data_IF_093944058482
#
_entry.id   IF_093944058482
#
_cell.length_a   1.000
_cell.length_b   1.000
_cell.length_c   1.000
_cell.angle_alpha   90.00
_cell.angle_beta   90.00
_cell.angle_gamma   90.00
#
_symmetry.space_group_name_H-M   'P 1'
#
loop_
_entity.id
_entity.type
_entity.pdbx_description
1 polymer ?
#
# COMPACT_ATOMS: atom_id res chain seq x y z
N UNK A 1 -10.16 -0.96 -12.96
CA UNK A 1 -10.62 -1.29 -11.82
C UNK A 1 -9.49 -2.08 -10.99
N UNK A 2 -8.57 -3.20 -11.44
CA UNK A 2 -7.75 -4.18 -10.90
C UNK A 2 -6.66 -2.56 -10.04
N UNK A 3 -6.11 -1.81 -10.86
CA UNK A 3 -5.41 -1.03 -10.04
C UNK A 3 -5.86 -0.47 -9.12
N UNK A 4 -7.11 0.60 -8.59
CA UNK A 4 -7.95 1.17 -8.11
C UNK A 4 -8.00 0.13 -6.77
N UNK A 5 -8.72 -1.36 -7.29
CA UNK A 5 -8.66 -2.14 -6.09
C UNK A 5 -7.43 -2.37 -5.42
N UNK A 6 -6.30 -2.81 -6.23
CA UNK A 6 -5.03 -2.90 -5.98
C UNK A 6 -4.50 -2.38 -4.62
N UNK A 7 -4.56 -0.68 -5.01
CA UNK A 7 -3.76 0.25 -4.21
C UNK A 7 -5.02 0.16 -3.39
N UNK A 8 -6.05 0.23 -3.10
CA UNK A 8 -7.24 0.60 -2.22
C UNK A 8 -6.73 -0.78 -0.60
N UNK A 9 -6.52 -2.30 -1.37
CA UNK A 9 -6.31 -2.77 -0.54
C UNK A 9 -5.21 -2.67 0.61
N UNK A 10 -3.49 -2.57 0.04
CA UNK A 10 -2.74 -1.77 0.35
C UNK A 10 -2.47 -0.71 1.27
N UNK A 11 -3.61 0.29 0.90
CA UNK A 11 -3.86 1.35 2.27
C UNK A 11 -4.06 1.05 3.31
N UNK A 12 -5.22 -0.21 2.93
CA UNK A 12 -5.93 -0.74 3.97
C UNK A 12 -5.24 -0.93 5.60
N UNK A 13 -4.32 -1.80 5.16
CA UNK A 13 -2.71 -2.45 6.23
C UNK A 13 -1.71 -1.33 6.59
N UNK A 14 -1.33 -0.14 5.40
CA UNK A 14 -0.47 0.77 5.65
C UNK A 14 -1.11 1.82 6.82
N UNK A 15 -2.45 2.38 6.50
CA UNK A 15 -2.75 2.94 7.47
C UNK A 15 -3.47 2.37 9.02
N UNK A 16 -3.74 1.15 9.03
CA UNK A 16 -3.58 0.04 10.48
C UNK A 16 -2.28 0.26 11.43
N UNK A 17 -1.87 0.07 10.07
CA UNK A 17 -0.17 -0.30 11.23
C UNK A 17 0.61 1.29 11.38
N UNK A 18 0.11 2.36 10.28
CA UNK A 18 0.71 3.67 11.09
C UNK A 18 0.35 3.94 12.18
N UNK A 19 -1.28 3.78 12.26
CA UNK A 19 -2.01 4.17 13.71
C UNK A 19 -1.45 3.34 14.94
N UNK A 20 -0.97 2.31 14.42
CA UNK A 20 -0.38 1.70 15.56
C UNK A 20 0.58 2.01 16.34
N UNK A 21 1.54 2.67 15.46
CA UNK A 21 2.45 3.08 15.48
C UNK A 21 3.04 4.17 16.68
N UNK A 22 1.74 4.75 15.91
CA UNK A 22 1.79 6.32 16.63
C UNK A 22 1.22 6.37 18.26
N UNK A 23 0.94 5.34 19.15
CA UNK A 23 0.86 5.13 20.20
C UNK A 23 2.18 4.98 20.80
N UNK A 24 3.33 4.82 20.84
CA UNK A 24 5.04 4.80 20.71
C UNK A 24 5.11 6.51 20.93
N UNK A 25 4.47 7.39 19.98
CA UNK A 25 5.05 8.55 20.77
C UNK A 25 3.75 9.59 21.03
N UNK A 26 2.67 9.08 21.44
CA UNK A 26 1.73 9.79 22.61
C UNK A 26 2.39 10.83 23.58
N UNK A 27 2.75 10.30 24.20
CA UNK A 27 3.72 11.15 25.34
C UNK A 27 5.36 12.01 25.48
N UNK A 28 5.95 12.06 24.43
CA UNK A 28 7.26 11.46 23.63
C UNK A 28 7.74 12.67 22.10
N UNK A 29 7.70 12.23 21.00
CA UNK A 29 8.01 13.06 19.69
C UNK A 29 6.49 12.88 19.63
N UNK A 30 6.37 14.38 19.68
CA UNK A 30 5.30 15.47 19.31
C UNK A 30 5.39 15.22 17.76
N UNK A 31 6.39 15.69 17.14
CA UNK A 31 6.53 15.84 15.69
C UNK A 31 6.21 14.53 15.36
N UNK A 32 6.57 13.08 15.31
CA UNK A 32 6.43 12.15 14.96
C UNK A 32 4.95 11.54 15.15
N UNK A 33 4.56 12.08 16.03
CA UNK A 33 2.93 11.69 16.59
C UNK A 33 2.55 12.71 15.29
N UNK A 34 2.63 13.54 15.14
CA UNK A 34 1.53 14.23 14.01
C UNK A 34 1.97 13.98 12.89
N UNK A 35 3.27 13.49 12.34
CA UNK A 35 3.49 12.66 11.08
C UNK A 35 2.90 12.15 10.55
N UNK A 36 3.26 10.60 11.72
CA UNK A 36 1.97 9.46 11.80
C UNK A 36 0.52 9.55 11.55
N UNK A 37 0.26 10.37 12.55
CA UNK A 37 -1.70 10.57 12.42
C UNK A 37 -2.19 11.50 10.81
N UNK A 38 -1.07 12.38 10.25
CA UNK A 38 -1.16 13.41 9.16
C UNK A 38 -1.33 11.89 7.58
N UNK A 39 -0.42 10.56 7.99
CA UNK A 39 -0.15 9.84 6.98
C UNK A 39 -1.60 9.06 7.49
N UNK A 40 -1.90 8.65 8.35
CA UNK A 40 -3.04 7.87 8.48
C UNK A 40 -4.06 8.36 7.94
N UNK A 41 -4.41 9.95 8.21
CA UNK A 41 -5.47 10.22 7.32
C UNK A 41 -5.35 10.89 5.47
N UNK A 42 -4.12 10.88 5.43
CA UNK A 42 -3.79 10.53 4.06
C UNK A 42 -4.26 9.23 3.14
N UNK A 43 -3.79 7.98 4.01
CA UNK A 43 -4.19 6.47 3.87
C UNK A 43 -6.11 6.59 3.67
N UNK A 44 -6.31 6.83 4.81
CA UNK A 44 -8.14 6.77 4.28
C UNK A 44 -8.28 7.91 3.45
N UNK A 45 -7.75 8.78 2.73
CA UNK A 45 -8.51 9.71 1.74
C UNK A 45 -8.12 8.93 0.28
N UNK A 46 -6.71 8.14 -0.03
CA UNK A 46 -6.61 7.21 -0.58
C UNK A 46 -7.75 5.92 -0.87
N UNK A 47 -8.04 5.59 0.04
CA UNK A 47 -8.91 4.35 0.62
C UNK A 47 -10.32 5.40 -0.47
N UNK A 48 -11.06 6.21 0.07
CA UNK A 48 -11.49 6.79 -0.30
C UNK A 48 -11.56 7.32 -2.14
N UNK A 49 -10.38 7.67 -2.50
CA UNK A 49 -10.60 8.07 -3.52
C UNK A 49 -10.31 6.85 -4.81
N UNK A 50 -9.85 5.76 -4.49
CA UNK A 50 -9.48 4.51 -5.32
C UNK A 50 -11.25 3.58 -5.09
N UNK A 51 -12.38 3.94 -4.20
CA UNK A 51 -13.01 3.96 -4.27
C UNK A 51 -14.19 4.58 -5.03
N UNK A 52 -13.88 5.88 -5.24
CA UNK A 52 -14.62 6.76 -6.34
C UNK A 52 -13.87 6.17 -7.57
N UNK A 53 -13.06 6.25 -7.98
CA UNK A 53 -12.31 5.63 -9.30
C UNK A 53 -13.20 4.41 -9.74
N UNK A 54 -12.86 3.34 -8.56
CA UNK A 54 -14.03 2.21 -8.72
C UNK A 54 -15.33 2.33 -9.27
N UNK A 55 -16.00 3.55 -8.37
CA UNK A 55 -17.57 3.31 -8.42
C UNK A 55 -17.73 4.53 -10.16
N UNK A 56 -16.79 5.20 -10.65
CA UNK A 56 -16.59 6.00 -11.65
C UNK A 56 -16.45 5.00 -13.24
N UNK A 57 -15.52 3.81 -12.68
CA UNK A 57 -15.24 3.27 -13.47
C UNK A 57 -16.49 1.54 -13.92
N UNK A 58 -16.94 1.61 -13.03
CA UNK A 58 -17.75 0.38 -12.94
C UNK A 58 -18.74 0.53 -13.87
N UNK A 59 -19.64 1.29 -14.56
CA UNK A 59 -20.66 1.52 -15.14
C UNK A 59 -19.82 1.20 -16.95
N UNK A 60 -18.73 1.42 -17.53
CA UNK A 60 -18.04 1.48 -18.72
C UNK A 60 -17.27 -0.28 -18.48
N UNK A 61 -17.26 -1.04 -17.30
CA UNK A 61 -17.06 -2.10 -17.47
C UNK A 61 -17.94 -3.53 -17.73
N UNK A 62 -17.60 -4.34 -18.86
CA UNK A 62 -18.74 -5.12 -19.02
C UNK A 62 -18.99 -6.10 -17.63
N UNK A 63 -20.32 -6.83 -17.41
CA UNK A 63 -20.56 -7.68 -15.97
C UNK A 63 -19.40 -8.91 -15.94
N UNK A 64 -19.20 -9.27 -14.98
CA UNK A 64 -18.48 -10.48 -14.73
C UNK A 64 -17.37 -10.08 -13.90
N UNK A 65 -16.24 -8.76 -14.44
CA UNK A 65 -15.01 -8.77 -13.39
C UNK A 65 -15.43 -8.74 -11.74
N UNK A 66 -14.39 -9.46 -11.57
CA UNK A 66 -14.01 -9.52 -9.86
C UNK A 66 -12.51 -9.69 -9.26
N UNK A 67 -12.85 -8.58 -8.08
CA UNK A 67 -11.99 -8.83 -7.34
C UNK A 67 -11.74 -9.96 -6.35
N UNK A 68 -10.78 -10.17 -6.50
CA UNK A 68 -10.36 -11.79 -5.91
C UNK A 68 -9.70 -11.69 -4.34
N UNK A 69 -8.58 -10.96 -4.31
CA UNK A 69 -8.54 -10.36 -2.93
C UNK A 69 -9.60 -9.78 -2.15
N UNK A 70 -9.18 -10.49 -0.93
CA UNK A 70 -10.05 -9.78 0.11
C UNK A 70 -9.41 -8.95 1.22
N UNK A 71 -9.81 -7.38 1.33
CA UNK A 71 -8.61 -6.52 1.70
C UNK A 71 -8.84 -6.40 3.36
N UNK A 72 -9.60 -7.20 4.21
CA UNK A 72 -9.44 -7.52 5.42
C UNK A 72 -8.66 -8.67 5.90
N UNK A 73 -8.68 -9.51 5.03
CA UNK A 73 -8.02 -10.69 5.23
C UNK A 73 -6.43 -10.70 4.99
N UNK A 74 -6.34 -9.89 3.53
CA UNK A 74 -4.67 -9.39 3.29
C UNK A 74 -4.34 -8.62 4.65
N UNK A 75 -5.17 -7.73 4.85
CA UNK A 75 -4.64 -6.81 6.31
C UNK A 75 -4.74 -7.86 7.32
N UNK A 76 -4.91 -8.65 8.00
CA UNK A 76 -5.14 -9.23 9.01
C UNK A 76 -3.66 -10.26 8.54
N UNK A 77 -3.68 -10.99 7.49
CA UNK A 77 -2.17 -11.55 7.47
C UNK A 77 -1.58 -11.01 7.26
N UNK A 78 -1.15 -9.78 7.02
CA UNK A 78 0.32 -8.76 6.76
C UNK A 78 0.64 -8.46 8.45
N UNK A 79 -0.04 -7.79 9.02
CA UNK A 79 -0.53 -7.34 10.55
C UNK A 79 -0.10 -8.29 11.56
N UNK A 80 -0.61 -9.39 11.37
CA UNK A 80 0.15 -10.60 11.84
C UNK A 80 2.34 -10.64 11.99
N UNK A 81 2.56 -9.99 11.00
CA UNK A 81 4.12 -10.12 11.21
C UNK A 81 4.86 -9.22 11.76
N UNK A 82 5.86 -9.11 12.02
CA UNK A 82 6.79 -8.39 13.32
C UNK A 82 6.63 -7.47 12.51
N UNK A 83 6.64 -6.01 13.53
CA UNK A 83 6.48 -4.43 13.29
C UNK A 83 7.52 -4.37 12.27
N UNK A 84 8.74 -4.77 12.14
CA UNK A 84 10.08 -4.39 11.46
C UNK A 84 9.28 -4.82 10.22
N UNK A 85 8.91 -6.10 9.67
CA UNK A 85 8.87 -7.00 8.14
C UNK A 85 7.73 -6.00 7.46
N UNK A 86 6.32 -5.91 8.36
CA UNK A 86 6.02 -4.80 8.37
C UNK A 86 6.18 -3.72 7.56
N UNK A 87 6.75 -2.62 8.27
CA UNK A 87 7.01 -1.47 7.68
C UNK A 87 8.03 -1.45 6.81
N UNK A 88 9.16 -2.87 6.41
CA UNK A 88 10.21 -3.07 5.26
C UNK A 88 9.14 -2.93 4.30
N UNK A 89 7.79 -3.63 3.92
CA UNK A 89 6.65 -3.92 3.37
C UNK A 89 6.07 -2.54 2.61
N UNK A 90 5.58 -1.85 3.80
CA UNK A 90 5.02 -0.71 3.66
C UNK A 90 5.87 0.73 2.50
N UNK A 91 7.14 0.67 3.40
CA UNK A 91 8.43 1.19 2.72
C UNK A 91 8.52 1.10 1.09
N UNK A 92 8.63 -0.24 0.91
CA UNK A 92 8.82 -0.96 -0.83
C UNK A 92 7.50 -0.56 -1.31
N UNK A 93 6.64 -0.35 -1.12
CA UNK A 93 4.90 -0.17 -1.86
C UNK A 93 5.22 1.01 -1.86
N UNK A 94 5.62 2.04 -0.92
CA UNK A 94 6.47 3.55 -1.40
C UNK A 94 6.59 3.64 -2.19
N UNK A 95 8.06 3.10 -2.28
CA UNK A 95 8.56 3.14 -3.58
C UNK A 95 8.22 2.63 -4.93
N UNK A 96 8.11 1.57 -4.60
CA UNK A 96 7.30 0.74 -5.88
C UNK A 96 6.26 1.84 -6.30
N UNK A 97 5.43 2.15 -5.75
CA UNK A 97 4.19 3.30 -6.15
C UNK A 97 4.98 4.01 -6.83
N UNK A 98 6.25 4.84 -6.02
CA UNK A 98 6.74 6.07 -6.94
C UNK A 98 7.77 5.66 -8.45
N UNK A 99 8.11 4.66 -8.33
CA UNK A 99 8.78 4.38 -9.62
C UNK A 99 7.65 3.89 -10.61
N UNK A 100 7.00 3.37 -10.15
CA UNK A 100 5.48 2.60 -11.00
C UNK A 100 5.04 4.40 -11.55
N UNK A 101 4.08 5.17 -11.01
CA UNK A 101 4.26 6.76 -11.88
C UNK A 101 5.19 6.89 -12.67
N UNK A 102 6.38 7.07 -12.47
CA UNK A 102 7.27 7.50 -13.42
C UNK A 102 7.13 6.22 -14.39
N UNK A 103 7.39 5.36 -14.50
CA UNK A 103 7.57 4.52 -15.33
C UNK A 103 6.21 4.27 -16.54
N UNK A 104 5.24 4.38 -15.87
CA UNK A 104 3.77 3.97 -16.21
C UNK A 104 2.48 4.70 -16.52
N UNK A 105 3.04 5.88 -16.17
CA UNK A 105 1.88 6.45 -15.56
C UNK A 105 1.86 7.86 -16.47
N UNK A 106 3.37 8.29 -15.53
CA UNK A 106 3.52 10.27 -16.31
C UNK A 106 3.69 10.47 -18.08
N UNK A 107 4.58 9.81 -18.63
CA UNK A 107 4.82 9.89 -20.05
C UNK A 107 3.75 9.34 -20.89
N UNK A 108 2.31 8.31 -20.00
CA UNK A 108 1.58 7.73 -20.97
C UNK A 108 0.56 8.70 -21.71
N UNK A 109 0.32 8.66 -23.41
CA UNK A 109 -0.80 9.82 -23.49
C UNK A 109 -1.95 9.40 -23.74
N UNK A 110 -2.02 7.57 -23.51
CA UNK A 110 -3.57 7.49 -23.58
C UNK A 110 -4.04 7.00 -22.53
N UNK A 111 -3.62 7.23 -21.27
CA UNK A 111 -4.07 7.67 -19.87
C UNK A 111 -5.03 8.49 -19.90
N UNK A 112 -6.48 8.31 -18.92
CA UNK A 112 -7.40 9.30 -18.57
C UNK A 112 -6.64 10.70 -17.38
N UNK A 113 -7.00 11.52 -18.58
CA UNK A 113 -6.38 12.79 -17.60
C UNK A 113 -6.80 12.87 -16.49
N UNK A 114 -7.62 12.57 -15.60
CA UNK A 114 -8.09 12.55 -14.16
C UNK A 114 -7.61 11.24 -13.52
N UNK A 115 -7.16 9.84 -14.31
CA UNK A 115 -6.16 9.20 -13.68
C UNK A 115 -5.42 9.67 -13.25
N UNK A 116 -4.48 10.73 -14.21
CA UNK A 116 -3.38 10.78 -13.87
C UNK A 116 -3.26 11.37 -13.46
N UNK A 117 -4.25 12.16 -12.89
CA UNK A 117 -4.02 13.54 -12.14
C UNK A 117 -4.08 12.63 -10.72
N UNK A 118 -4.98 11.75 -10.25
CA UNK A 118 -5.12 11.06 -9.40
C UNK A 118 -3.58 10.50 -8.95
N UNK A 119 -3.27 9.91 -9.57
CA UNK A 119 -2.02 9.15 -9.30
C UNK A 119 -0.31 9.79 -9.59
N UNK A 120 -0.52 11.45 -10.25
CA UNK A 120 -0.07 12.67 -9.99
C UNK A 120 0.27 12.69 -8.36
N UNK A 121 -1.62 13.27 -7.76
CA UNK A 121 -1.56 13.78 -6.35
C UNK A 121 -1.08 12.75 -5.35
N UNK A 122 -1.08 11.41 -5.38
CA UNK A 122 -0.65 10.38 -4.82
C UNK A 122 0.97 9.76 -4.74
N UNK A 123 1.64 10.27 -6.00
CA UNK A 123 2.71 10.36 -5.92
C UNK A 123 3.62 11.31 -4.96
N UNK A 124 2.75 12.21 -5.31
CA UNK A 124 3.19 13.65 -4.48
C UNK A 124 3.26 13.40 -2.96
N UNK A 125 2.26 12.79 -2.36
CA UNK A 125 1.85 12.30 -0.86
C UNK A 125 2.79 11.27 -0.64
N UNK A 126 2.80 10.14 -1.37
CA UNK A 126 3.83 8.73 -0.94
C UNK A 126 5.30 9.22 -0.94
N UNK A 127 6.18 10.17 -1.61
CA UNK A 127 6.96 10.58 -1.36
C UNK A 127 7.54 11.43 0.05
N UNK A 128 6.74 11.93 0.41
CA UNK A 128 6.83 11.95 1.62
C UNK A 128 6.54 11.05 2.70
N UNK A 129 5.85 10.20 2.29
CA UNK A 129 5.29 8.97 3.14
C UNK A 129 6.26 8.17 3.38
N UNK A 130 7.11 7.65 2.13
CA UNK A 130 8.15 7.02 2.37
C UNK A 130 9.08 7.68 2.93
N UNK A 131 9.82 8.74 3.42
CA UNK A 131 10.14 9.16 4.08
C UNK A 131 10.09 8.84 6.05
N UNK A 132 8.68 9.02 6.25
CA UNK A 132 8.37 8.58 7.40
C UNK A 132 8.35 7.14 7.80
N UNK A 133 8.31 6.29 6.66
CA UNK A 133 8.50 4.96 7.05
C UNK A 133 9.66 4.57 6.95
N UNK A 134 10.80 4.87 6.22
CA UNK A 134 11.81 4.83 6.49
C UNK A 134 12.31 5.10 7.61
N UNK A 135 12.41 6.24 8.28
CA UNK A 135 12.46 6.84 9.64
C UNK A 135 11.57 5.79 10.59
N UNK A 136 10.57 5.20 10.77
CA UNK A 136 10.07 3.91 11.94
C UNK A 136 10.52 3.21 11.43
N UNK A 137 10.79 2.45 9.90
CA UNK A 137 11.60 1.29 9.91
C UNK A 137 12.84 1.19 10.55
N UNK A 138 13.83 1.87 10.48
CA UNK A 138 14.78 2.24 11.09
C UNK A 138 15.25 2.68 12.66
N UNK A 139 14.10 2.90 13.03
CA UNK A 139 13.81 3.13 14.77
C UNK A 139 13.60 1.77 14.98
N UNK A 140 12.78 0.76 14.41
CA UNK A 140 12.15 -0.71 14.75
C UNK A 140 13.79 -1.41 14.97
N UNK A 141 14.73 -1.39 13.72
CA UNK A 141 15.43 -2.07 13.32
C UNK A 141 16.44 -1.73 14.19
N UNK A 142 16.70 -0.96 15.07
CA UNK A 142 17.55 -0.08 16.42
C UNK A 142 17.45 -1.02 17.74
N UNK A 143 15.95 -1.75 17.71
CA UNK A 143 15.56 -2.37 18.50
C UNK A 143 15.35 -3.52 18.88
N UNK A 144 15.86 -4.11 17.80
CA UNK A 144 16.05 -5.87 17.25
C UNK A 144 17.46 -6.47 17.40
N UNK A 145 17.77 -7.26 17.82
CA UNK A 145 18.87 -8.06 17.91
C UNK A 145 19.15 -8.77 16.43
N UNK A 146 20.02 -9.43 16.65
CA UNK A 146 20.39 -10.49 15.43
C UNK A 146 19.71 -11.59 15.29
N UNK A 147 19.04 -12.16 16.66
CA UNK A 147 18.17 -13.30 16.12
C UNK A 147 16.46 -12.48 14.72
N UNK A 148 16.30 -11.77 16.22
CA UNK A 148 14.53 -11.21 15.85
C UNK A 148 14.91 -10.58 14.40
N UNK A 149 16.10 -9.98 13.90
CA UNK A 149 16.29 -9.05 12.76
C UNK A 149 16.13 -10.24 11.44
N UNK A 150 16.66 -11.20 11.87
CA UNK A 150 16.80 -12.76 11.03
C UNK A 150 15.55 -13.42 10.65
N UNK A 151 14.60 -13.37 11.87
CA UNK A 151 13.49 -13.85 11.99
C UNK A 151 12.65 -12.64 10.67
N UNK A 152 12.73 -11.29 11.39
CA UNK A 152 11.64 -10.49 10.57
C UNK A 152 12.41 -10.54 9.21
N UNK A 153 13.23 -10.26 8.58
CA UNK A 153 14.00 -10.92 7.41
C UNK A 153 12.87 -11.89 6.67
N UNK A 154 13.29 -13.26 7.34
CA UNK A 154 12.55 -14.41 6.75
C UNK A 154 10.51 -14.15 6.91
N UNK A 155 10.25 -13.15 7.51
CA UNK A 155 8.85 -12.98 7.35
C UNK A 155 8.72 -11.47 5.88
N UNK A 156 9.47 -10.95 6.02
CA UNK A 156 9.34 -10.35 4.70
C UNK A 156 9.45 -11.20 3.75
N UNK A 157 10.12 -11.67 3.14
CA UNK A 157 10.09 -12.39 2.42
C UNK A 157 8.91 -13.28 1.78
N UNK A 158 8.56 -13.89 3.06
CA UNK A 158 7.09 -14.50 3.14
C UNK A 158 5.96 -13.37 2.90
N UNK A 159 5.94 -12.38 2.73
CA UNK A 159 5.36 -11.29 2.92
C UNK A 159 5.00 -10.82 1.53
N UNK A 160 6.48 -10.69 0.83
CA UNK A 160 6.58 -10.16 -0.59
C UNK A 160 6.21 -11.44 -1.67
N UNK A 161 6.35 -12.73 -0.81
CA UNK A 161 5.87 -13.81 -2.17
C UNK A 161 4.54 -13.92 -1.64
N UNK A 162 3.70 -13.75 -0.53
CA UNK A 162 2.14 -13.75 -0.55
C UNK A 162 1.75 -12.74 -1.26
N UNK A 163 2.63 -11.36 -1.85
CA UNK A 163 2.17 -10.13 -2.67
C UNK A 163 2.36 -10.17 -3.52
N UNK A 164 2.88 -11.31 -4.22
CA UNK A 164 3.12 -12.09 -5.76
C UNK A 164 2.37 -13.14 -5.73
N UNK A 165 1.99 -14.07 -5.01
CA UNK A 165 0.94 -14.58 -4.96
C UNK A 165 -0.33 -13.85 -5.56
N UNK A 166 -1.14 -12.94 -4.55
CA UNK A 166 -2.21 -12.13 -5.06
C UNK A 166 -2.08 -11.56 -5.94
N UNK A 167 -1.28 -10.89 -6.85
CA UNK A 167 -0.95 -10.36 -7.82
C UNK A 167 -1.18 -11.50 -9.28
N UNK A 168 -0.41 -12.56 -8.49
CA UNK A 168 -0.80 -13.80 -10.26
C UNK A 168 -2.27 -13.57 -9.67
N UNK A 169 -2.92 -14.38 -9.03
CA UNK A 169 -4.22 -14.82 -9.19
C UNK A 169 -5.35 -13.78 -9.18
N UNK A 170 -4.93 -12.69 -9.05
CA UNK A 170 -5.79 -11.28 -9.76
C UNK A 170 -5.94 -11.20 -11.33
N UNK A 171 -4.31 -11.58 -11.63
CA UNK A 171 -3.99 -11.71 -13.01
C UNK A 171 -4.42 -12.25 -13.86
N UNK A 172 -4.55 -13.78 -12.99
CA UNK A 172 -5.68 -15.05 -13.92
C UNK A 172 -6.85 -14.38 -14.24
N UNK A 173 -7.74 -13.80 -13.05
CA UNK A 173 -8.85 -13.68 -13.14
C UNK A 173 -9.29 -12.56 -14.23
N UNK A 174 -8.32 -11.41 -14.26
CA UNK A 174 -8.35 -10.55 -15.34
C UNK A 174 -8.35 -10.98 -16.78
N UNK A 175 -7.22 -11.86 -16.91
CA UNK A 175 -7.24 -12.56 -18.12
C UNK A 175 -8.33 -13.56 -18.40
N UNK A 176 -9.40 -14.33 -17.50
CA UNK A 176 -10.18 -15.27 -17.66
C UNK A 176 -11.29 -13.94 -18.04
N UNK A 177 -11.69 -12.99 -17.64
CA UNK A 177 -12.48 -12.42 -17.76
C UNK A 177 -12.32 -11.21 -19.24
N UNK A 178 -11.25 -10.92 -19.60
CA UNK A 178 -11.05 -9.93 -20.97
C UNK A 178 -10.89 -11.06 -21.91
N UNK A 179 -10.79 -12.77 -21.75
CA UNK A 179 -10.77 -13.28 -22.64
C UNK A 179 -12.15 -13.99 -22.97
N UNK A 180 -13.30 -13.74 -22.53
CA UNK A 180 -14.73 -14.18 -22.63
C UNK A 180 -15.50 -13.37 -24.10
#
# INVERSE_FOLDING_TARGET
RTYANMFALVERFIGAKVLELSRGHWLGDQVALEALVRLTDEELKHQEMFRRLETMMAPGIPTGYRFVPQPNDVAQAVLAASTWAVLALVFDIELFSQAHYRSSIEGQSQIDPLWKDVFLFRWKEESQQGIVDEMEWLREDERLDAAQREQAVGELIGLVGAVDGIVQVQAAADAQYFTQ
#
